data_IF_990903835890
#
_entry.id   IF_990903835890
#
_cell.length_a   1.000
_cell.length_b   1.000
_cell.length_c   1.000
_cell.angle_alpha   90.00
_cell.angle_beta   90.00
_cell.angle_gamma   90.00
#
_symmetry.space_group_name_H-M   'P 1'
#
loop_
_entity.id
_entity.type
_entity.pdbx_description
1 polymer ?
#
# COMPACT_ATOMS: atom_id res chain seq x y z
N UNK A 1 18.80 -18.30 -9.97
CA UNK A 1 17.76 -17.06 -10.32
C UNK A 1 18.56 -16.07 -11.30
N UNK A 2 17.08 -16.08 -12.19
CA UNK A 2 17.78 -15.06 -13.18
C UNK A 2 17.91 -13.84 -12.80
N UNK A 3 19.27 -13.13 -13.32
CA UNK A 3 19.33 -11.84 -12.48
C UNK A 3 18.54 -10.44 -13.13
N UNK A 4 18.08 -9.92 -14.17
CA UNK A 4 17.20 -9.40 -14.66
C UNK A 4 16.06 -9.16 -14.13
N UNK A 5 15.13 -10.40 -13.33
CA UNK A 5 14.31 -10.78 -12.66
C UNK A 5 14.44 -10.17 -10.96
N UNK A 6 15.34 -10.40 -10.73
CA UNK A 6 16.17 -10.02 -9.41
C UNK A 6 15.93 -8.17 -9.44
N UNK A 7 16.85 -7.80 -10.58
CA UNK A 7 16.71 -6.42 -10.78
C UNK A 7 14.94 -5.66 -10.97
N UNK A 8 14.51 -6.34 -11.73
CA UNK A 8 13.14 -5.95 -11.89
C UNK A 8 12.44 -6.09 -10.50
N UNK A 9 12.44 -7.36 -9.76
CA UNK A 9 11.41 -7.20 -8.21
C UNK A 9 12.58 -5.55 -7.02
N UNK A 10 13.79 -5.79 -7.22
CA UNK A 10 14.22 -4.94 -6.17
C UNK A 10 13.67 -3.33 -7.28
N UNK A 11 13.58 -2.85 -7.85
CA UNK A 11 12.93 -1.60 -8.47
C UNK A 11 11.62 -1.39 -8.56
N UNK A 12 11.00 -2.79 -8.09
CA UNK A 12 9.47 -2.23 -7.65
C UNK A 12 9.44 -2.43 -6.02
N UNK A 13 10.21 -3.31 -5.45
CA UNK A 13 10.04 -2.54 -4.03
C UNK A 13 10.55 -1.24 -3.55
N UNK A 14 11.43 -1.16 -4.63
CA UNK A 14 12.01 0.35 -4.10
C UNK A 14 10.88 1.25 -4.47
N UNK A 15 9.90 1.43 -5.42
CA UNK A 15 8.94 1.95 -5.90
C UNK A 15 8.07 2.16 -5.02
N UNK A 16 7.30 0.93 -4.39
CA UNK A 16 6.66 0.71 -3.15
C UNK A 16 6.82 1.65 -1.75
N UNK A 17 8.09 1.73 -1.66
CA UNK A 17 8.44 2.20 -0.40
C UNK A 17 8.67 3.88 -0.52
N UNK A 18 8.69 4.61 -2.03
CA UNK A 18 8.54 5.52 -2.67
C UNK A 18 7.04 5.98 -2.34
N UNK A 19 6.30 4.99 -2.48
CA UNK A 19 4.71 5.43 -2.65
C UNK A 19 4.58 5.82 -0.93
N UNK A 20 4.91 4.94 -0.13
CA UNK A 20 4.46 5.05 0.72
C UNK A 20 5.26 6.20 1.50
N UNK A 21 5.89 6.76 1.52
CA UNK A 21 6.80 7.63 1.87
C UNK A 21 6.37 8.85 1.10
N UNK A 22 6.23 9.25 0.04
CA UNK A 22 5.39 10.21 -0.63
C UNK A 22 3.93 10.29 0.60
N UNK A 23 3.07 9.21 0.20
CA UNK A 23 1.93 9.19 1.23
C UNK A 23 2.12 9.47 2.09
N UNK A 24 3.30 9.52 2.76
CA UNK A 24 3.34 9.90 4.40
C UNK A 24 4.16 11.89 4.67
N UNK A 25 4.56 12.24 3.49
CA UNK A 25 4.89 12.79 3.11
C UNK A 25 3.72 14.26 2.28
N UNK A 26 2.60 13.81 2.19
CA UNK A 26 1.17 14.55 1.55
C UNK A 26 1.17 14.88 0.40
N UNK A 27 2.63 14.10 -0.40
CA UNK A 27 2.28 14.33 -1.93
C UNK A 27 1.24 13.67 -2.27
N UNK A 28 0.93 12.74 -2.40
CA UNK A 28 -0.08 12.00 -3.24
C UNK A 28 -1.34 11.18 -1.88
N UNK A 29 -2.62 11.26 -2.45
CA UNK A 29 -3.34 10.72 -1.91
C UNK A 29 -3.73 9.62 -1.46
N UNK A 30 -4.59 8.86 -0.61
CA UNK A 30 -4.76 7.29 -0.20
C UNK A 30 -5.01 6.56 -1.48
N UNK A 31 -5.79 7.40 -2.63
CA UNK A 31 -6.33 6.79 -3.40
C UNK A 31 -4.79 6.13 -4.71
N UNK A 32 -4.54 6.96 -4.61
CA UNK A 32 -3.29 6.88 -5.78
C UNK A 32 -2.16 6.09 -5.03
N UNK A 33 -1.80 5.75 -3.42
CA UNK A 33 -1.27 4.91 -2.51
C UNK A 33 -1.35 2.91 -3.41
N UNK A 34 -2.98 3.54 -2.77
CA UNK A 34 -3.96 1.75 -2.95
C UNK A 34 -3.73 1.44 -4.20
N UNK A 35 -3.91 2.23 -5.85
CA UNK A 35 -3.91 1.86 -6.59
C UNK A 35 -2.44 1.62 -7.03
N UNK A 36 -1.31 2.65 -6.90
CA UNK A 36 0.04 2.14 -7.12
C UNK A 36 0.65 0.91 -6.33
N UNK A 37 0.59 0.64 -4.97
CA UNK A 37 1.11 -0.32 -4.35
C UNK A 37 0.57 -2.28 -4.94
N UNK A 38 -0.92 -1.96 -5.33
CA UNK A 38 -1.47 -3.05 -6.07
C UNK A 38 -0.73 -3.16 -7.69
N UNK A 39 -0.77 -2.07 -8.40
CA UNK A 39 -0.25 -2.40 -9.33
C UNK A 39 1.70 -3.08 -9.68
N UNK A 40 2.30 -2.49 -8.31
CA UNK A 40 3.78 -2.50 -8.32
C UNK A 40 3.62 -4.59 -8.03
N UNK A 41 2.65 -4.69 -6.89
CA UNK A 41 2.74 -6.11 -6.40
C UNK A 41 2.22 -7.14 -7.65
N UNK A 42 1.27 -6.52 -8.52
CA UNK A 42 1.17 -7.34 -9.47
C UNK A 42 1.98 -7.90 -10.60
N UNK A 43 3.14 -6.85 -10.72
CA UNK A 43 4.19 -6.76 -11.60
C UNK A 43 5.38 -7.35 -10.55
N UNK A 44 5.49 -8.05 -9.61
CA UNK A 44 6.45 -8.78 -9.37
C UNK A 44 6.39 -10.24 -9.83
N UNK A 45 7.75 -10.85 -10.13
CA UNK A 45 7.66 -12.26 -10.72
C UNK A 45 8.45 -13.18 -9.77
N UNK A 46 8.13 -14.27 -9.89
CA UNK A 46 8.42 -15.28 -9.18
C UNK A 46 8.38 -15.14 -7.41
N UNK A 47 7.59 -14.73 -6.76
CA UNK A 47 7.23 -14.29 -5.47
C UNK A 47 7.10 -15.49 -4.64
N UNK A 48 6.81 -15.55 -3.44
CA UNK A 48 6.79 -16.47 -2.51
C UNK A 48 4.79 -16.02 -2.56
N UNK A 49 3.63 -17.20 -3.06
CA UNK A 49 2.79 -16.72 -2.63
C UNK A 49 2.18 -16.50 -1.34
N UNK A 50 3.02 -17.17 -0.16
CA UNK A 50 2.51 -16.47 1.38
C UNK A 50 2.63 -14.70 1.49
N UNK A 51 4.29 -14.38 1.09
CA UNK A 51 4.47 -13.20 1.32
C UNK A 51 3.34 -12.46 0.31
N UNK A 52 2.89 -12.76 -0.67
CA UNK A 52 1.89 -11.97 -1.43
C UNK A 52 0.91 -11.92 -1.08
N UNK A 53 -0.09 -13.01 -0.51
CA UNK A 53 -0.66 -12.94 0.27
C UNK A 53 -0.81 -12.08 1.99
N UNK A 54 0.16 -11.63 2.64
CA UNK A 54 0.26 -11.24 3.51
C UNK A 54 0.62 -9.73 2.80
N UNK A 55 1.07 -9.28 2.02
CA UNK A 55 0.98 -8.27 1.26
C UNK A 55 -0.66 -7.50 1.10
N UNK A 56 -1.58 -8.57 0.64
CA UNK A 56 -2.63 -8.73 0.12
C UNK A 56 -3.44 -7.86 0.85
N UNK A 57 -3.69 -8.78 2.42
CA UNK A 57 -4.09 -9.02 3.19
C UNK A 57 -4.44 -7.08 4.07
N UNK A 58 -2.80 -6.90 3.78
CA UNK A 58 -2.70 -5.10 4.51
C UNK A 58 -3.28 -4.35 3.19
N UNK A 59 -2.53 -4.61 2.44
CA UNK A 59 -3.19 -4.26 0.78
C UNK A 59 -4.89 -3.57 1.12
N UNK A 60 -5.27 -4.77 1.37
CA UNK A 60 -7.27 -4.74 1.51
C UNK A 60 -7.20 -4.27 2.69
N UNK A 61 -7.22 -4.16 3.46
CA UNK A 61 -7.22 -3.06 4.52
C UNK A 61 -7.16 -1.58 4.53
N UNK A 62 -5.92 -1.11 3.80
CA UNK A 62 -5.74 0.39 2.93
C UNK A 62 -7.11 0.56 2.56
N UNK A 63 -7.66 -0.50 1.33
CA UNK A 63 -8.74 -0.15 0.54
C UNK A 63 -9.95 -0.57 1.12
N UNK A 64 -10.54 -1.03 2.11
CA UNK A 64 -11.29 -0.73 2.92
C UNK A 64 -11.62 0.20 3.94
N UNK A 65 -10.79 0.39 4.36
CA UNK A 65 -10.51 2.05 5.42
C UNK A 65 -11.11 3.05 4.19
N UNK A 66 -10.25 3.40 3.15
CA UNK A 66 -10.56 4.50 2.27
C UNK A 66 -12.04 3.64 1.59
N UNK A 67 -12.88 2.48 1.24
CA UNK A 67 -13.70 2.68 1.09
C UNK A 67 -14.86 3.18 1.73
N UNK A 68 -14.76 2.67 3.14
CA UNK A 68 -15.70 2.84 3.99
C UNK A 68 -15.59 4.86 4.35
N UNK A 69 -14.39 5.11 4.13
CA UNK A 69 -14.56 6.72 4.58
C UNK A 69 -15.59 7.70 3.09
N UNK A 70 -14.96 7.05 2.13
CA UNK A 70 -15.63 7.77 0.89
C UNK A 70 -16.73 7.41 0.65
N UNK A 71 -17.35 6.21 1.49
CA UNK A 71 -18.98 5.74 1.30
C UNK A 71 -19.70 6.34 2.34
N UNK A 72 -19.23 6.93 3.51
CA UNK A 72 -19.79 7.79 4.62
C UNK A 72 -19.68 8.85 4.30
N UNK A 73 -19.11 9.35 3.27
CA UNK A 73 -19.02 11.14 2.65
C UNK A 73 -20.23 11.62 1.18
N UNK A 74 -20.43 10.20 1.05
CA UNK A 74 -21.06 10.67 -0.12
C UNK A 74 -22.68 10.33 0.45
N UNK A 75 -23.01 9.95 1.72
CA UNK A 75 -23.73 10.32 2.40
C UNK A 75 -23.93 11.40 3.16
N UNK A 76 -22.82 12.68 3.16
CA UNK A 76 -22.57 13.83 3.75
C UNK A 76 -22.77 14.79 2.87
N UNK A 77 -23.89 15.72 3.24
CA UNK A 77 -23.84 16.89 2.34
C UNK A 77 -22.45 17.83 2.91
N UNK A 78 -21.50 17.45 3.21
CA UNK A 78 -20.68 18.52 3.04
C UNK A 78 -19.03 17.70 2.73
N UNK A 79 -19.12 17.72 1.16
CA UNK A 79 -18.38 16.57 0.80
C UNK A 79 -16.76 17.10 1.00
N UNK A 80 -16.19 17.12 2.14
CA UNK A 80 -15.36 17.07 2.47
C UNK A 80 -14.68 15.44 2.89
N UNK A 81 -13.22 15.57 2.40
CA UNK A 81 -12.85 13.75 2.79
C UNK A 81 -12.14 14.10 3.79
N UNK A 82 -12.86 13.30 5.02
CA UNK A 82 -12.11 13.51 6.26
C UNK A 82 -11.92 11.80 7.07
N UNK A 83 -10.65 11.43 7.41
CA UNK A 83 -10.55 10.27 8.27
C UNK A 83 -10.74 10.54 9.62
N UNK A 84 -11.41 9.42 10.09
CA UNK A 84 -11.14 9.33 11.61
C UNK A 84 -9.91 9.42 12.27
N UNK A 85 -9.69 9.38 13.48
CA UNK A 85 -8.74 9.17 14.27
C UNK A 85 -8.09 7.69 14.19
N UNK A 86 -9.37 6.67 14.39
CA UNK A 86 -8.81 5.48 14.25
C UNK A 86 -8.98 4.71 12.95
N UNK A 87 -9.60 5.66 11.58
CA UNK A 87 -9.06 5.38 10.67
C UNK A 87 -7.51 5.41 9.97
N UNK A 88 -6.92 6.62 10.63
CA UNK A 88 -5.85 7.36 10.74
C UNK A 88 -4.78 5.88 11.10
N UNK A 89 -5.37 5.84 12.72
CA UNK A 89 -4.43 5.06 13.38
C UNK A 89 -4.54 3.44 12.81
N UNK A 90 -4.99 2.83 11.95
CA UNK A 90 -5.33 1.65 10.96
C UNK A 90 -4.37 2.25 9.96
N UNK A 91 -4.54 3.05 8.81
CA UNK A 91 -3.78 3.28 7.79
C UNK A 91 -2.33 3.22 8.00
N UNK A 92 -1.89 3.81 9.66
CA UNK A 92 -0.61 4.13 9.86
C UNK A 92 0.03 2.67 10.06
N UNK A 93 -0.21 2.02 10.87
CA UNK A 93 0.08 0.47 11.48
C UNK A 93 -0.06 -0.20 9.93
N UNK A 94 -1.23 -0.33 9.03
CA UNK A 94 -0.84 -0.73 8.06
C UNK A 94 0.19 -0.67 7.06
N UNK A 95 0.80 0.69 7.02
CA UNK A 95 1.78 1.45 6.29
C UNK A 95 2.88 0.52 6.72
N UNK A 96 2.74 0.79 8.44
CA UNK A 96 4.30 -0.14 8.68
C UNK A 96 4.38 -1.27 8.88
N UNK A 97 3.56 -2.32 8.23
CA UNK A 97 3.63 -3.42 8.38
C UNK A 97 3.99 -3.48 6.61
N UNK A 98 3.26 -2.80 5.93
CA UNK A 98 3.55 -3.31 4.55
C UNK A 98 5.43 -2.72 4.29
N UNK A 99 5.58 -1.73 5.10
CA UNK A 99 6.92 -1.41 4.74
C UNK A 99 7.93 -2.53 5.33
N UNK A 100 7.66 -3.24 6.29
CA UNK A 100 8.07 -3.86 7.15
C UNK A 100 8.28 -5.46 6.12
N UNK A 101 6.97 -5.78 5.43
CA UNK A 101 6.96 -6.94 4.49
C UNK A 101 8.08 -6.52 3.41
N UNK A 102 7.37 -5.36 2.62
CA UNK A 102 8.58 -4.55 1.57
C UNK A 102 10.02 -4.62 1.60
N UNK A 103 10.65 -4.42 2.79
CA UNK A 103 12.21 -3.99 3.35
C UNK A 103 12.30 -6.07 3.50
N UNK A 104 11.98 -6.54 4.22
CA UNK A 104 12.60 -7.81 4.81
C UNK A 104 12.22 -8.82 3.60
N UNK A 105 11.36 -8.20 2.61
CA UNK A 105 11.83 -9.12 1.43
C UNK A 105 12.83 -8.70 0.28
N UNK A 106 13.12 -7.43 0.47
CA UNK A 106 14.45 -7.17 -0.21
C UNK A 106 15.61 -6.87 -0.32
N UNK A 107 15.68 -7.65 1.16
CA UNK A 107 17.08 -8.11 1.84
C UNK A 107 17.22 -9.65 1.65
N UNK A 108 16.43 -10.08 0.93
CA UNK A 108 16.94 -12.05 0.78
C UNK A 108 16.77 -12.02 -0.54
#
# INVERSE_FOLDING_TARGET
>A
MNSWRNEHNERQYNLMLDMIFEFKKEKIGIKQLILSLKSLCNALESVPESWKNSFNEEWFTLETVYALALDRQEESLDKKFILTSEEINIINNTLVNLQNLISERKAK
#
